data_IF_742801277941
#
_entry.id   IF_742801277941
#
_cell.length_a   1.000
_cell.length_b   1.000
_cell.length_c   1.000
_cell.angle_alpha   90.00
_cell.angle_beta   90.00
_cell.angle_gamma   90.00
#
_symmetry.space_group_name_H-M   'P 1'
#
loop_
_entity.id
_entity.type
_entity.pdbx_description
1 polymer ?
#
# COMPACT_ATOMS: atom_id res chain seq x y z
N UNK A 1 25.87 31.07 11.90
CA UNK A 1 25.65 29.72 11.77
C UNK A 1 25.93 29.59 9.82
N UNK A 2 25.18 30.14 9.04
CA UNK A 2 25.63 30.20 7.65
C UNK A 2 27.09 30.17 7.12
N UNK A 3 27.10 31.36 7.79
CA UNK A 3 28.88 31.65 7.06
C UNK A 3 29.40 30.33 7.04
N UNK A 4 29.59 29.97 8.58
CA UNK A 4 30.03 28.95 9.84
C UNK A 4 30.26 27.96 8.90
N UNK A 5 29.13 27.40 8.21
CA UNK A 5 28.70 26.35 7.12
C UNK A 5 29.58 26.51 6.34
N UNK A 6 29.73 27.37 5.45
CA UNK A 6 30.31 27.76 4.18
C UNK A 6 31.94 27.44 4.55
N UNK A 7 32.57 27.81 5.59
CA UNK A 7 33.90 28.16 5.82
C UNK A 7 33.85 26.56 6.31
N UNK A 8 33.44 25.71 7.03
CA UNK A 8 33.65 24.11 7.53
C UNK A 8 33.35 23.25 6.06
N UNK A 9 32.99 24.03 5.46
CA UNK A 9 32.65 23.04 4.10
C UNK A 9 34.22 22.96 2.81
N UNK A 10 35.28 24.06 3.06
CA UNK A 10 36.09 24.44 2.65
C UNK A 10 37.58 23.34 3.41
N UNK A 11 37.29 24.02 5.22
CA UNK A 11 38.13 23.62 6.23
C UNK A 11 38.19 22.66 7.43
N UNK A 12 36.97 21.92 7.26
CA UNK A 12 36.76 20.74 7.79
C UNK A 12 35.52 19.99 7.82
N UNK A 13 35.78 19.10 6.73
CA UNK A 13 34.27 18.06 6.40
C UNK A 13 33.98 17.86 7.02
N UNK A 14 34.06 17.20 8.33
CA UNK A 14 33.80 16.93 9.53
C UNK A 14 32.86 17.74 9.84
N UNK A 15 32.71 19.32 10.42
CA UNK A 15 32.46 19.69 11.20
C UNK A 15 31.55 20.19 9.98
N UNK A 16 31.79 20.57 8.47
CA UNK A 16 30.78 20.71 7.85
C UNK A 16 29.45 19.75 7.84
N UNK A 17 29.45 18.62 7.82
CA UNK A 17 28.10 17.54 8.51
C UNK A 17 28.02 17.63 9.31
N UNK A 18 28.71 17.77 10.39
CA UNK A 18 27.85 18.01 11.85
C UNK A 18 26.69 19.47 11.76
N UNK A 19 27.13 20.32 11.32
CA UNK A 19 26.29 21.54 11.21
C UNK A 19 25.30 21.30 10.37
N UNK A 20 25.58 20.25 8.99
CA UNK A 20 24.34 20.26 7.89
C UNK A 20 22.95 19.41 9.12
N UNK A 21 23.72 18.27 9.34
CA UNK A 21 22.77 17.43 10.92
C UNK A 21 21.92 18.06 11.82
N UNK A 22 22.61 18.93 12.08
CA UNK A 22 22.06 20.08 13.50
C UNK A 22 21.26 20.82 13.01
N UNK A 23 21.29 21.54 11.65
CA UNK A 23 20.49 21.97 11.08
C UNK A 23 19.93 21.34 10.34
N UNK A 24 19.14 20.45 10.09
CA UNK A 24 18.69 19.12 9.53
C UNK A 24 17.20 18.95 10.59
N UNK A 25 18.22 18.77 12.16
CA UNK A 25 17.28 18.30 12.98
C UNK A 25 16.31 19.91 13.61
N UNK A 26 16.83 20.81 13.56
CA UNK A 26 16.43 22.18 13.35
C UNK A 26 15.05 22.47 13.05
N UNK A 27 15.51 22.10 11.57
CA UNK A 27 14.43 21.79 10.43
C UNK A 27 13.10 21.47 10.82
N UNK A 28 13.46 19.52 10.83
CA UNK A 28 12.40 18.75 11.26
C UNK A 28 12.07 19.00 12.61
N UNK A 29 12.58 20.35 14.04
CA UNK A 29 11.92 20.48 14.96
C UNK A 29 10.97 21.23 14.75
N UNK A 30 11.04 22.39 14.19
CA UNK A 30 10.53 23.38 13.98
C UNK A 30 9.39 22.59 12.41
N UNK A 31 9.26 21.83 11.81
CA UNK A 31 8.55 20.64 10.70
C UNK A 31 7.79 20.58 11.50
N UNK A 32 7.95 19.74 12.76
CA UNK A 32 6.92 19.00 13.60
C UNK A 32 6.19 20.78 14.67
N UNK A 33 5.80 21.18 13.75
CA UNK A 33 4.96 22.26 14.23
C UNK A 33 3.91 21.96 15.47
N UNK A 34 3.41 22.95 16.96
CA UNK A 34 2.40 22.79 17.69
C UNK A 34 1.57 22.51 17.51
N UNK A 35 1.17 22.53 15.46
CA UNK A 35 0.02 22.59 15.39
C UNK A 35 -0.39 20.77 14.85
N UNK A 36 0.97 20.27 14.53
CA UNK A 36 0.80 19.01 14.41
C UNK A 36 0.71 18.12 15.38
N UNK A 37 1.02 18.79 16.49
CA UNK A 37 1.23 17.64 17.68
C UNK A 37 -0.19 17.58 18.17
N UNK A 38 -0.75 18.85 18.35
CA UNK A 38 -2.24 19.22 18.69
C UNK A 38 -3.27 17.95 18.01
N UNK A 39 -3.17 18.32 16.66
CA UNK A 39 -3.47 16.85 15.67
C UNK A 39 -3.69 15.53 16.42
N UNK A 40 -2.43 15.08 16.55
CA UNK A 40 -2.43 14.10 17.52
C UNK A 40 -2.73 14.02 18.52
N UNK A 41 -2.77 14.68 19.37
CA UNK A 41 -3.92 14.91 20.62
C UNK A 41 -5.11 15.34 20.51
N UNK A 42 -6.01 15.47 19.52
CA UNK A 42 -7.35 15.46 19.22
C UNK A 42 -7.57 14.05 18.62
N UNK A 43 -6.27 13.46 17.81
CA UNK A 43 -6.79 11.85 17.54
C UNK A 43 -7.13 10.93 18.84
N UNK A 44 -5.79 11.53 19.44
CA UNK A 44 -5.81 10.69 20.80
C UNK A 44 -6.90 10.62 22.09
N UNK A 45 -7.83 12.22 21.85
CA UNK A 45 -8.83 12.45 22.65
C UNK A 45 -10.01 11.68 21.77
N UNK A 46 -10.04 11.89 20.61
CA UNK A 46 -11.23 10.97 19.97
C UNK A 46 -11.43 9.56 20.21
N UNK A 47 -10.44 8.70 20.13
CA UNK A 47 -9.97 7.46 20.53
C UNK A 47 -10.20 7.35 21.99
N UNK A 48 -10.02 8.10 22.73
CA UNK A 48 -10.34 7.83 24.21
C UNK A 48 -12.02 7.99 24.41
N UNK A 49 -12.62 8.84 23.80
CA UNK A 49 -13.70 9.42 24.16
C UNK A 49 -15.08 8.80 23.68
N UNK A 50 -14.63 8.73 22.15
CA UNK A 50 -15.64 8.60 21.54
C UNK A 50 -16.33 7.51 21.32
N UNK A 51 -17.11 7.11 21.22
CA UNK A 51 -17.94 5.50 20.72
C UNK A 51 -17.88 5.18 19.79
N UNK A 52 -18.17 6.47 18.12
CA UNK A 52 -17.72 6.18 17.03
C UNK A 52 -16.67 6.77 16.67
N UNK A 53 -15.90 6.21 15.99
CA UNK A 53 -14.89 7.12 15.05
C UNK A 53 -15.51 6.77 13.44
N UNK A 54 -15.33 8.05 12.96
CA UNK A 54 -15.02 8.17 11.45
C UNK A 54 -13.81 8.64 11.04
N UNK A 55 -13.71 7.80 10.08
CA UNK A 55 -12.18 7.70 9.55
C UNK A 55 -12.50 8.19 8.17
N UNK A 56 -11.53 9.32 7.78
CA UNK A 56 -11.16 10.15 6.43
C UNK A 56 -10.21 9.51 5.84
N UNK A 57 -10.20 8.91 4.44
CA UNK A 57 -9.20 8.84 3.28
C UNK A 57 -9.33 9.06 1.98
N UNK A 58 -8.67 10.12 1.45
CA UNK A 58 -8.09 10.38 -0.17
C UNK A 58 -6.89 9.78 -0.92
N UNK A 59 -6.10 8.71 -0.33
CA UNK A 59 -4.99 8.30 -1.06
C UNK A 59 -5.32 7.50 -1.69
N UNK A 60 -4.12 6.64 -2.57
CA UNK A 60 -4.25 5.96 -3.47
C UNK A 60 -4.80 4.66 -2.99
N UNK A 61 -5.76 3.95 -3.61
CA UNK A 61 -6.69 2.87 -3.22
C UNK A 61 -5.52 1.31 -1.93
N UNK A 62 -4.29 1.79 -2.09
CA UNK A 62 -3.61 0.70 -1.61
C UNK A 62 -3.08 1.30 -0.06
N UNK A 63 -3.05 2.45 -0.13
CA UNK A 63 -3.33 3.01 1.09
C UNK A 63 -4.48 2.80 2.06
N UNK A 64 -5.37 2.98 1.35
CA UNK A 64 -7.02 2.70 1.96
C UNK A 64 -6.66 1.19 2.93
N UNK A 65 -6.05 0.55 1.61
CA UNK A 65 -5.69 -1.04 2.11
C UNK A 65 -5.14 -1.06 3.66
N UNK A 66 -3.79 -0.48 3.39
CA UNK A 66 -2.95 -0.18 4.60
C UNK A 66 -3.34 0.13 5.54
N UNK A 67 -4.30 1.06 6.07
CA UNK A 67 -4.92 1.49 7.10
C UNK A 67 -6.09 0.98 7.68
N UNK A 68 -6.47 -0.20 7.25
CA UNK A 68 -7.29 -1.18 7.67
C UNK A 68 -7.21 -1.84 8.80
N UNK A 69 -5.42 -2.33 9.20
CA UNK A 69 -5.29 -3.03 10.22
C UNK A 69 -5.41 -1.98 11.50
N UNK A 70 -5.18 -1.02 11.46
CA UNK A 70 -5.48 -0.05 12.64
C UNK A 70 -7.28 0.29 12.98
N UNK A 71 -7.89 0.34 11.74
CA UNK A 71 -9.52 0.20 11.98
C UNK A 71 -9.80 -0.90 12.35
N UNK A 72 -9.27 -1.86 12.38
CA UNK A 72 -9.56 -3.62 12.74
C UNK A 72 -9.22 -3.52 14.34
N UNK A 73 -7.96 -2.92 14.57
CA UNK A 73 -7.89 -3.21 15.93
C UNK A 73 -8.73 -1.97 16.78
N UNK A 74 -9.04 -0.99 16.24
CA UNK A 74 -10.05 0.28 17.46
C UNK A 74 -11.34 -0.01 16.76
N UNK A 75 -11.81 -0.78 16.21
CA UNK A 75 -12.98 -1.62 16.10
C UNK A 75 -13.50 -2.34 17.22
N UNK A 76 -12.82 -3.17 17.82
CA UNK A 76 -12.67 -3.76 19.02
C UNK A 76 -13.43 -2.97 20.33
N UNK A 77 -13.50 -1.69 19.83
CA UNK A 77 -13.79 -1.34 20.91
C UNK A 77 -14.83 0.23 20.32
N UNK A 78 -14.65 0.07 19.29
CA UNK A 78 -15.42 1.33 18.78
C UNK A 78 -16.48 0.82 17.08
N UNK A 79 -17.24 1.43 17.18
CA UNK A 79 -18.04 1.78 16.05
C UNK A 79 -17.31 2.20 15.42
N UNK A 80 -16.95 1.52 13.99
CA UNK A 80 -15.71 2.41 13.09
C UNK A 80 -16.45 2.50 11.55
N UNK A 81 -16.38 3.90 11.10
CA UNK A 81 -17.36 4.07 9.60
C UNK A 81 -15.86 4.58 8.77
N UNK A 82 -15.99 4.08 7.45
CA UNK A 82 -14.99 4.90 6.29
C UNK A 82 -15.54 5.55 5.36
N UNK A 83 -14.94 6.55 5.22
CA UNK A 83 -15.41 7.68 4.58
C UNK A 83 -14.54 7.91 3.30
N UNK A 84 -14.29 7.87 2.31
CA UNK A 84 -13.44 8.45 0.93
C UNK A 84 -14.03 9.37 0.27
N UNK A 85 -13.17 10.28 0.52
CA UNK A 85 -13.00 11.42 -0.40
C UNK A 85 -12.49 11.52 -1.67
N UNK A 86 -13.49 11.49 -2.71
CA UNK A 86 -13.34 11.17 -4.26
C UNK A 86 -12.83 12.35 -4.53
N UNK A 87 -12.19 12.53 -6.10
CA UNK A 87 -11.90 13.87 -6.78
C UNK A 87 -10.88 14.44 -5.99
N UNK A 88 -9.92 13.95 -5.35
CA UNK A 88 -9.24 15.14 -4.37
C UNK A 88 -7.51 15.13 -5.48
N UNK A 89 -7.47 15.75 -5.83
CA UNK A 89 -6.29 16.66 -6.67
C UNK A 89 -5.08 16.32 -6.38
N UNK A 90 -4.32 15.88 -7.27
CA UNK A 90 -2.74 15.19 -7.10
C UNK A 90 -1.81 16.56 -7.22
N UNK A 91 -1.27 17.02 -6.51
CA UNK A 91 -0.42 18.18 -6.51
C UNK A 91 1.01 17.74 -8.27
N UNK A 92 1.16 16.49 -8.34
CA UNK A 92 2.09 16.75 -9.46
C UNK A 92 1.55 15.43 -10.62
N UNK A 93 2.20 15.87 -11.14
CA UNK A 93 1.76 15.53 -12.73
C UNK A 93 1.81 13.92 -12.59
N UNK A 94 1.21 12.92 -12.31
CA UNK A 94 1.12 11.11 -12.36
C UNK A 94 1.09 10.65 -14.13
N UNK A 95 2.35 9.74 -14.30
CA UNK A 95 2.32 9.75 -15.72
C UNK A 95 1.48 8.63 -15.52
N UNK A 96 0.69 8.10 -16.45
CA UNK A 96 -0.15 6.97 -16.74
C UNK A 96 -1.57 6.69 -15.64
N UNK A 97 -1.62 7.95 -15.01
CA UNK A 97 -2.63 7.20 -13.53
C UNK A 97 -3.92 7.02 -13.71
N UNK A 98 -3.84 5.68 -13.45
CA UNK A 98 -5.37 5.46 -13.66
C UNK A 98 -6.57 6.34 -13.58
N UNK A 99 -6.81 7.13 -12.33
CA UNK A 99 -7.44 8.10 -11.87
C UNK A 99 -7.13 9.24 -12.78
N UNK A 100 -6.52 9.65 -13.77
CA UNK A 100 -6.01 11.02 -14.22
C UNK A 100 -4.90 11.94 -13.18
N UNK A 101 -5.60 12.92 -12.90
CA UNK A 101 -5.46 14.13 -11.96
C UNK A 101 -5.71 13.92 -10.36
N UNK A 102 -6.46 13.26 -10.42
CA UNK A 102 -6.69 13.03 -8.87
C UNK A 102 -6.12 11.46 -7.99
N UNK A 103 -6.21 11.45 -7.02
CA UNK A 103 -5.90 10.44 -6.37
C UNK A 103 -7.24 9.14 -6.73
N UNK A 104 -8.20 9.39 -6.52
CA UNK A 104 -9.46 7.82 -6.61
C UNK A 104 -10.54 8.85 -7.15
N UNK A 105 -11.32 8.80 -8.76
CA UNK A 105 -12.08 9.45 -9.76
C UNK A 105 -13.34 8.01 -9.09
N UNK A 106 -14.38 8.58 -9.34
CA UNK A 106 -15.88 7.84 -9.26
C UNK A 106 -15.80 6.10 -9.58
N UNK A 107 -15.33 6.34 -11.09
CA UNK A 107 -15.26 4.68 -11.41
C UNK A 107 -14.13 3.48 -10.44
N UNK A 108 -12.91 4.58 -9.78
CA UNK A 108 -12.22 3.49 -9.34
C UNK A 108 -12.82 3.25 -7.81
N UNK A 109 -13.32 4.66 -7.39
CA UNK A 109 -14.21 4.24 -6.24
C UNK A 109 -15.85 3.08 -6.02
N UNK A 110 -16.14 3.26 -6.88
CA UNK A 110 -17.25 2.30 -7.53
C UNK A 110 -16.62 0.60 -7.79
N UNK A 111 -14.91 0.62 -8.40
CA UNK A 111 -14.86 -0.90 -8.24
C UNK A 111 -14.40 -0.95 -6.80
N UNK A 112 -13.36 -0.24 -5.83
CA UNK A 112 -13.31 -0.51 -4.80
C UNK A 112 -14.78 -1.23 -3.89
N UNK A 113 -15.67 -0.05 -3.52
CA UNK A 113 -17.02 -0.09 -2.97
C UNK A 113 -17.46 -1.87 -2.52
N UNK A 114 -17.84 -2.37 -3.28
CA UNK A 114 -17.66 -4.04 -3.52
C UNK A 114 -16.58 -4.37 -2.53
N UNK A 115 -15.66 -4.70 -2.55
CA UNK A 115 -14.28 -5.05 -1.17
C UNK A 115 -14.91 -4.26 0.24
N UNK A 116 -14.83 -2.82 -0.04
CA UNK A 116 -15.03 -2.27 1.11
C UNK A 116 -15.72 -2.90 2.27
N UNK A 117 -17.16 -2.94 1.13
CA UNK A 117 -18.35 -3.55 2.53
C UNK A 117 -18.14 -4.63 2.89
N UNK A 118 -17.06 -5.63 2.10
CA UNK A 118 -17.23 -7.45 3.04
C UNK A 118 -16.04 -6.85 3.78
N UNK A 119 -15.70 -5.93 4.32
CA UNK A 119 -14.97 -5.87 5.60
C UNK A 119 -15.74 -5.47 6.59
N UNK A 120 -15.95 -6.97 7.37
CA UNK A 120 -16.69 -7.11 8.84
C UNK A 120 -16.57 -6.03 9.89
N UNK A 121 -15.50 -5.92 10.08
CA UNK A 121 -15.40 -4.63 11.37
C UNK A 121 -15.46 -3.28 10.95
N UNK A 122 -15.92 -2.88 10.04
CA UNK A 122 -16.68 -1.50 9.86
C UNK A 122 -17.92 -1.48 9.05
N UNK A 123 -18.57 -0.85 10.00
CA UNK A 123 -20.36 -0.40 10.80
C UNK A 123 -20.95 0.61 9.25
N UNK A 124 -19.64 1.60 8.79
CA UNK A 124 -20.52 2.70 7.34
C UNK A 124 -19.37 2.74 6.49
N UNK A 125 -19.55 2.68 5.29
CA UNK A 125 -18.65 2.75 4.03
C UNK A 125 -19.62 4.07 2.91
N UNK A 126 -18.66 4.62 3.26
CA UNK A 126 -19.70 6.06 1.81
C UNK A 126 -18.55 7.12 1.09
N UNK A 127 -18.34 7.74 0.13
CA UNK A 127 -18.54 8.95 -0.06
C UNK A 127 -18.03 9.92 1.07
N UNK A 128 -16.88 10.35 0.98
CA UNK A 128 -16.95 11.98 2.28
C UNK A 128 -18.23 12.95 1.49
N UNK A 129 -19.24 13.76 2.29
CA UNK A 129 -20.24 14.43 2.33
C UNK A 129 -19.75 15.45 3.48
N UNK A 130 -20.36 14.76 4.17
CA UNK A 130 -20.76 16.48 5.24
C UNK A 130 -20.49 15.66 6.84
N UNK A 131 -19.80 14.32 6.66
CA UNK A 131 -19.88 13.53 8.36
C UNK A 131 -18.85 14.27 8.64
N UNK A 132 -18.60 14.41 10.28
CA UNK A 132 -17.70 14.64 11.25
C UNK A 132 -16.68 13.65 11.06
N UNK A 133 -15.67 14.54 10.82
CA UNK A 133 -14.41 12.98 11.03
C UNK A 133 -13.73 13.01 12.04
N UNK A 134 -12.98 12.02 12.90
CA UNK A 134 -12.42 12.09 13.87
C UNK A 134 -10.71 11.86 13.43
N UNK A 135 -10.52 11.07 12.83
CA UNK A 135 -9.24 10.52 12.47
C UNK A 135 -8.98 10.70 10.70
N UNK A 136 -8.07 11.76 10.47
CA UNK A 136 -8.11 11.95 9.06
C UNK A 136 -6.57 11.02 8.21
N UNK A 137 -6.90 10.36 7.88
CA UNK A 137 -5.93 9.46 7.85
C UNK A 137 -4.92 9.90 6.36
N UNK A 138 -4.96 11.31 5.98
CA UNK A 138 -4.72 11.92 5.08
C UNK A 138 -2.93 12.50 5.74
N UNK A 139 -3.40 12.93 7.11
CA UNK A 139 -2.48 13.39 8.26
C UNK A 139 -1.06 12.62 8.00
N UNK A 140 -1.43 11.12 7.85
CA UNK A 140 0.23 10.68 7.22
C UNK A 140 1.19 11.80 6.60
N UNK A 141 0.59 12.63 4.91
CA UNK A 141 1.27 12.55 4.48
C UNK A 141 2.12 14.22 4.90
N UNK A 142 1.53 14.50 6.40
CA UNK A 142 2.23 15.77 6.70
C UNK A 142 3.31 15.44 8.27
N UNK A 143 3.21 14.12 8.23
CA UNK A 143 4.05 13.55 9.17
C UNK A 143 5.76 14.05 8.58
N UNK A 144 6.93 14.23 9.76
CA UNK A 144 8.28 14.60 9.55
C UNK A 144 8.88 13.11 9.09
N UNK A 145 8.41 12.55 8.50
CA UNK A 145 9.05 11.49 7.94
C UNK A 145 9.73 10.78 6.19
N UNK A 146 10.36 10.24 5.92
CA UNK A 146 10.61 10.08 4.44
C UNK A 146 9.47 9.11 3.76
N UNK A 147 8.79 10.18 3.05
CA UNK A 147 7.39 9.28 2.13
C UNK A 147 8.13 8.65 1.14
N UNK A 148 9.20 8.05 0.58
CA UNK A 148 10.08 7.94 -0.40
C UNK A 148 10.14 6.77 0.02
N UNK A 149 9.43 5.67 0.71
CA UNK A 149 9.05 3.89 1.17
C UNK A 149 6.88 4.11 1.08
N UNK A 150 7.18 2.90 0.96
CA UNK A 150 5.40 2.80 1.39
C UNK A 150 5.66 1.89 2.62
N UNK A 151 4.76 2.27 4.14
CA UNK A 151 4.65 1.80 4.78
C UNK A 151 3.10 1.59 5.36
N UNK A 152 3.03 0.36 5.79
CA UNK A 152 1.19 -0.15 7.01
C UNK A 152 1.60 0.89 8.29
N UNK A 153 2.60 1.21 8.91
CA UNK A 153 2.79 1.64 10.19
C UNK A 153 3.00 3.32 10.20
N UNK A 154 2.75 3.83 8.95
CA UNK A 154 2.34 5.45 9.11
C UNK A 154 0.86 5.54 9.52
N UNK A 155 0.22 4.77 9.58
CA UNK A 155 -1.23 4.83 10.14
C UNK A 155 -0.79 4.27 12.16
N UNK A 156 -0.04 3.77 12.30
CA UNK A 156 0.52 3.41 13.62
C UNK A 156 0.74 4.45 14.66
N UNK A 157 1.13 5.55 13.73
CA UNK A 157 2.36 6.43 13.82
C UNK A 157 1.46 8.19 14.18
N UNK A 158 -0.05 7.59 13.18
CA UNK A 158 -0.81 8.79 13.38
C UNK A 158 -1.67 8.15 14.30
N UNK A 159 -2.09 7.28 15.12
CA UNK A 159 -3.38 6.61 15.67
C UNK A 159 -2.10 6.32 17.35
N UNK A 160 -1.35 6.04 17.50
CA UNK A 160 -0.71 5.77 18.29
C UNK A 160 -0.68 3.98 18.44
N UNK A 161 -2.21 3.41 17.40
CA UNK A 161 -2.55 1.92 17.61
C UNK A 161 -1.69 1.25 16.96
N UNK A 162 -1.08 0.14 18.06
CA UNK A 162 0.43 -1.00 16.77
C UNK A 162 -0.67 -2.25 16.76
N UNK A 163 -1.01 -3.03 15.72
CA UNK A 163 -1.25 -4.08 15.43
C UNK A 163 -0.45 -4.89 15.10
N UNK A 164 -0.83 -6.78 15.05
CA UNK A 164 0.29 -7.98 14.48
C UNK A 164 0.07 -7.81 13.42
N UNK A 165 0.66 -7.35 12.24
CA UNK A 165 0.77 -7.34 10.56
C UNK A 165 1.07 -9.01 10.22
N UNK A 166 1.41 -9.89 10.87
CA UNK A 166 1.43 -11.22 10.20
C UNK A 166 0.02 -11.89 9.99
N UNK A 167 -0.78 -11.46 10.64
CA UNK A 167 -2.57 -11.64 10.74
C UNK A 167 -3.30 -11.51 9.84
N UNK A 168 -4.14 -11.91 8.95
CA UNK A 168 -4.81 -10.73 7.93
C UNK A 168 -5.70 -9.74 8.17
N UNK A 169 -5.58 -8.80 7.44
CA UNK A 169 -6.34 -7.98 7.74
C UNK A 169 -7.64 -7.89 7.21
N UNK A 170 -7.49 -8.64 6.14
CA UNK A 170 -8.99 -9.03 5.19
C UNK A 170 -9.30 -10.27 5.10
N UNK A 171 -10.46 -10.50 5.73
CA UNK A 171 -11.22 -11.81 4.75
C UNK A 171 -12.12 -11.99 3.88
N UNK A 172 -11.49 -12.59 3.11
CA UNK A 172 -12.19 -12.52 1.65
C UNK A 172 -12.18 -13.91 1.60
N UNK A 173 -13.90 -14.57 0.91
CA UNK A 173 -14.44 -15.16 0.40
C UNK A 173 -13.49 -15.98 -1.21
N UNK A 174 -13.10 -17.48 -0.87
CA UNK A 174 -12.69 -17.90 -2.37
C UNK A 174 -13.23 -17.36 -3.44
N UNK A 175 -12.75 -17.39 -4.75
CA UNK A 175 -13.30 -17.56 -6.04
C UNK A 175 -14.61 -18.06 -6.04
N UNK A 176 -15.42 -18.24 -6.71
CA UNK A 176 -16.48 -19.60 -7.14
C UNK A 176 -15.52 -20.81 -7.78
N UNK A 177 -15.08 -20.29 -9.24
CA UNK A 177 -14.58 -20.97 -10.60
C UNK A 177 -12.97 -20.93 -10.29
N UNK A 178 -12.45 -20.27 -10.18
CA UNK A 178 -11.00 -19.56 -10.16
C UNK A 178 -10.59 -20.00 -9.24
N UNK A 179 -9.37 -21.27 -9.70
CA UNK A 179 -9.03 -21.54 -8.21
C UNK A 179 -7.38 -22.29 -8.54
N UNK A 180 -6.34 -22.10 -7.58
CA UNK A 180 -4.79 -22.66 -7.61
C UNK A 180 -4.11 -22.54 -8.78
N UNK A 181 -4.69 -21.73 -8.98
CA UNK A 181 -3.86 -20.64 -10.30
C UNK A 181 -2.68 -19.69 -9.41
N UNK A 182 -1.73 -19.55 -10.40
CA UNK A 182 -0.25 -18.53 -10.05
C UNK A 182 -1.29 -17.16 -10.68
N UNK A 183 -1.29 -16.33 -9.48
CA UNK A 183 -1.83 -14.94 -9.88
C UNK A 183 -0.89 -13.95 -10.18
N UNK A 184 -0.61 -13.17 -10.74
CA UNK A 184 0.17 -12.21 -11.28
C UNK A 184 -0.52 -10.91 -11.91
N UNK A 185 0.77 -10.18 -11.10
CA UNK A 185 -0.45 -8.31 -11.72
C UNK A 185 1.75 -7.89 -11.44
N UNK A 186 1.94 -7.42 -12.49
CA UNK A 186 3.13 -6.36 -12.72
C UNK A 186 2.92 -5.23 -13.55
N UNK A 187 2.55 -4.51 -12.79
CA UNK A 187 2.18 -2.95 -12.83
C UNK A 187 3.36 -2.25 -13.52
N UNK A 188 2.65 -1.19 -14.60
CA UNK A 188 4.10 -0.49 -14.68
C UNK A 188 4.95 0.46 -14.24
N UNK A 189 4.19 0.48 -12.97
CA UNK A 189 5.01 0.87 -12.01
C UNK A 189 6.16 0.07 -11.37
N UNK A 190 7.12 0.55 -11.03
CA UNK A 190 8.10 0.24 -9.77
C UNK A 190 8.33 -1.44 -10.30
N UNK A 191 8.81 -1.28 -11.29
CA UNK A 191 9.41 -2.60 -11.78
C UNK A 191 10.73 -2.60 -12.15
N UNK A 192 11.34 -4.21 -11.57
CA UNK A 192 12.32 -4.20 -11.31
C UNK A 192 13.10 -4.89 -12.54
N UNK A 193 14.00 -3.80 -13.00
CA UNK A 193 15.04 -3.93 -14.95
C UNK A 193 15.79 -5.67 -14.07
N UNK A 194 15.87 -5.81 -13.53
CA UNK A 194 17.00 -7.12 -13.41
C UNK A 194 16.53 -8.67 -13.12
N UNK A 195 15.10 -8.57 -13.27
CA UNK A 195 14.10 -9.60 -13.15
C UNK A 195 13.53 -9.97 -14.72
N UNK A 196 13.47 -11.12 -14.86
CA UNK A 196 12.86 -12.07 -16.18
C UNK A 196 11.53 -12.61 -15.53
N UNK A 197 10.55 -12.02 -16.56
CA UNK A 197 9.55 -13.14 -16.16
C UNK A 197 9.09 -14.21 -17.14
N UNK A 198 10.37 -14.58 -18.31
CA UNK A 198 10.11 -15.75 -19.36
C UNK A 198 10.09 -16.99 -18.85
N UNK A 199 10.47 -17.23 -17.72
CA UNK A 199 11.39 -18.54 -17.38
C UNK A 199 9.74 -19.16 -16.91
N UNK A 200 8.92 -18.57 -16.40
CA UNK A 200 7.27 -18.52 -16.06
C UNK A 200 6.43 -19.46 -17.23
N UNK A 201 7.38 -19.26 -18.87
CA UNK A 201 6.01 -19.72 -20.00
C UNK A 201 6.35 -21.38 -20.15
N UNK A 202 6.98 -21.94 -18.81
CA UNK A 202 7.05 -23.47 -18.50
C UNK A 202 5.85 -24.05 -18.12
N UNK A 203 5.07 -23.23 -17.14
CA UNK A 203 4.05 -23.35 -16.22
C UNK A 203 2.47 -23.12 -16.77
N UNK A 204 1.47 -23.96 -16.87
CA UNK A 204 0.09 -24.09 -17.40
C UNK A 204 -0.74 -23.28 -16.67
N UNK A 205 -0.84 -23.12 -15.44
CA UNK A 205 -1.52 -22.18 -14.91
C UNK A 205 -1.56 -20.94 -14.04
N UNK A 206 -0.86 -20.13 -15.13
CA UNK A 206 -0.45 -18.63 -14.77
C UNK A 206 -1.39 -18.18 -14.81
N UNK A 207 -1.77 -16.71 -14.15
CA UNK A 207 -2.99 -16.30 -14.86
C UNK A 207 -2.93 -14.94 -14.30
N UNK A 208 -2.86 -13.75 -15.32
CA UNK A 208 -2.61 -12.17 -14.99
C UNK A 208 -4.37 -11.75 -14.85
N UNK A 209 -4.54 -10.94 -14.03
CA UNK A 209 -5.77 -9.99 -13.41
C UNK A 209 -5.58 -8.85 -13.07
N UNK A 210 -4.21 -8.05 -13.84
CA UNK A 210 -4.15 -6.58 -14.10
C UNK A 210 -4.98 -5.37 -15.54
N UNK A 211 -4.25 -4.14 -15.40
CA UNK A 211 -4.52 -4.13 -16.77
C UNK A 211 -4.27 -4.80 -18.00
N UNK A 212 -5.01 -4.64 -19.31
CA UNK A 212 -4.78 -5.47 -20.37
C UNK A 212 -3.67 -4.79 -20.74
N UNK A 213 -3.30 -3.40 -21.06
CA UNK A 213 -1.91 -3.30 -21.25
C UNK A 213 -1.01 -3.98 -20.93
N UNK A 214 -0.82 -3.83 -19.18
CA UNK A 214 0.13 -4.65 -18.72
C UNK A 214 0.29 -6.54 -18.99
N UNK A 215 -0.85 -6.57 -19.47
CA UNK A 215 -0.67 -8.16 -19.27
C UNK A 215 -0.37 -8.44 -20.97
N UNK A 216 -0.55 -7.39 -22.18
CA UNK A 216 -0.22 -7.48 -23.50
C UNK A 216 0.88 -7.06 -23.34
N UNK A 217 1.93 -6.18 -22.37
CA UNK A 217 3.56 -6.50 -22.00
C UNK A 217 3.43 -7.94 -21.58
N UNK A 218 3.33 -8.18 -20.91
CA UNK A 218 4.22 -9.40 -19.91
C UNK A 218 3.72 -10.84 -21.28
N UNK A 219 2.76 -10.92 -21.74
CA UNK A 219 2.41 -11.84 -22.57
C UNK A 219 3.52 -12.23 -23.53
N UNK A 220 3.78 -11.25 -24.00
CA UNK A 220 4.84 -11.22 -24.81
C UNK A 220 6.33 -11.91 -24.28
N UNK A 221 6.63 -12.95 -23.12
CA UNK A 221 7.42 -13.00 -22.34
C UNK A 221 6.80 -14.58 -21.94
N UNK A 222 6.04 -14.22 -21.59
CA UNK A 222 4.92 -15.58 -21.16
C UNK A 222 3.30 -15.81 -22.09
N UNK A 223 3.87 -16.60 -23.33
CA UNK A 223 3.36 -16.86 -24.49
C UNK A 223 1.73 -17.80 -23.73
N UNK A 224 1.81 -18.54 -23.40
CA UNK A 224 0.81 -19.44 -22.25
C UNK A 224 -0.03 -18.39 -21.24
N UNK A 225 0.05 -17.08 -20.81
CA UNK A 225 -0.60 -16.26 -19.80
C UNK A 225 -1.71 -15.99 -20.27
N UNK A 226 -2.98 -16.62 -19.36
CA UNK A 226 -4.35 -16.17 -19.31
C UNK A 226 -4.94 -14.70 -18.79
N UNK A 227 -5.41 -14.01 -19.11
CA UNK A 227 -6.06 -12.79 -18.70
C UNK A 227 -7.49 -12.82 -18.11
N UNK A 228 -7.70 -12.43 -17.26
CA UNK A 228 -8.81 -12.36 -16.76
C UNK A 228 -9.26 -10.63 -15.99
N UNK A 229 -10.38 -10.13 -16.88
CA UNK A 229 -10.86 -8.84 -16.63
C UNK A 229 -11.73 -8.84 -15.42
N UNK A 230 -11.35 -8.17 -14.07
CA UNK A 230 -12.23 -8.18 -12.98
C UNK A 230 -13.32 -7.65 -12.74
N UNK A 231 -14.22 -7.45 -12.57
CA UNK A 231 -15.70 -6.57 -12.45
C UNK A 231 -15.50 -5.27 -11.57
N UNK A 232 -14.83 -6.12 -10.63
CA UNK A 232 -14.95 -5.34 -9.36
C UNK A 232 -13.32 -5.51 -7.90
N UNK A 233 -12.54 -4.73 -7.33
CA UNK A 233 -12.12 -5.30 -6.56
C UNK A 233 -12.32 -6.27 -5.34
N UNK A 234 -13.39 -6.61 -5.27
CA UNK A 234 -13.86 -7.83 -4.30
C UNK A 234 -13.60 -9.18 -5.00
N UNK A 235 -13.70 -9.10 -6.43
CA UNK A 235 -13.29 -10.14 -6.75
C UNK A 235 -12.09 -10.53 -7.35
N UNK A 236 -11.30 -9.26 -7.56
CA UNK A 236 -9.92 -9.65 -7.61
C UNK A 236 -9.14 -10.00 -6.18
N UNK A 237 -10.19 -9.96 -5.13
CA UNK A 237 -9.19 -10.30 -3.69
C UNK A 237 -9.92 -11.82 -3.81
N UNK A 238 -11.23 -12.26 -4.19
CA UNK A 238 -11.47 -13.45 -4.11
C UNK A 238 -10.40 -14.39 -5.07
N UNK A 239 -9.72 -13.80 -6.44
CA UNK A 239 -8.94 -14.74 -7.16
C UNK A 239 -7.70 -14.48 -6.15
N UNK A 240 -7.23 -13.35 -5.86
CA UNK A 240 -6.14 -13.60 -5.37
C UNK A 240 -6.54 -14.80 -3.58
N UNK A 241 -6.97 -14.99 -2.94
CA UNK A 241 -7.23 -15.95 -1.99
C UNK A 241 -7.71 -16.74 -2.78
N UNK A 242 -8.37 -17.10 -3.49
CA UNK A 242 -8.20 -18.54 -4.62
C UNK A 242 -6.82 -18.97 -5.10
N UNK A 243 -5.72 -18.10 -5.09
CA UNK A 243 -4.19 -18.47 -5.91
C UNK A 243 -3.52 -19.80 -5.11
N UNK A 244 -2.95 -19.79 -5.75
CA UNK A 244 -1.94 -20.92 -5.51
C UNK A 244 -1.13 -20.17 -4.77
N UNK A 245 -0.44 -19.07 -5.27
CA UNK A 245 0.06 -18.40 -4.36
C UNK A 245 0.01 -16.88 -5.69
N UNK A 246 0.28 -15.56 -4.98
CA UNK A 246 0.40 -14.76 -6.16
C UNK A 246 1.22 -14.14 -6.18
N UNK A 247 2.21 -13.39 -7.46
CA UNK A 247 3.38 -12.72 -7.79
C UNK A 247 2.90 -11.43 -8.38
N UNK A 248 3.50 -10.50 -7.81
CA UNK A 248 3.24 -9.05 -8.15
C UNK A 248 4.82 -8.02 -7.92
N UNK A 249 4.92 -6.69 -8.07
CA UNK A 249 5.14 -5.71 -7.80
C UNK A 249 4.65 -4.69 -6.59
N UNK A 250 4.90 -3.47 -6.82
CA UNK A 250 4.38 -2.77 -5.53
C UNK A 250 3.05 -1.92 -5.90
N UNK A 251 1.83 -2.36 -6.23
CA UNK A 251 1.16 -2.18 -6.70
C UNK A 251 -0.52 -2.48 -5.51
N UNK A 252 -1.33 -2.01 -6.25
CA UNK A 252 -2.68 -2.10 -5.67
C UNK A 252 -3.25 -3.99 -5.31
N UNK A 253 -3.02 -4.96 -5.87
CA UNK A 253 -2.72 -5.53 -6.09
C UNK A 253 -2.29 -6.92 -5.24
N UNK A 254 -0.61 -6.31 -5.01
CA UNK A 254 0.25 -6.65 -4.39
C UNK A 254 -0.26 -6.66 -2.52
N UNK A 255 -1.27 -5.13 -2.51
CA UNK A 255 -1.50 -4.28 -1.12
C UNK A 255 -2.57 -5.86 -0.41
N UNK A 256 -3.26 -6.05 -1.77
CA UNK A 256 -4.72 -7.06 -1.30
C UNK A 256 -4.26 -8.08 -0.81
N UNK A 257 -2.82 -8.92 -2.08
CA UNK A 257 -2.52 -10.24 -1.43
C UNK A 257 -1.60 -10.34 0.04
N UNK A 258 -1.46 -9.25 0.68
CA UNK A 258 -0.97 -8.97 1.47
C UNK A 258 -1.84 -8.81 2.96
N UNK A 259 -2.64 -8.16 2.54
CA UNK A 259 -4.20 -7.80 3.61
C UNK A 259 -5.00 -9.09 4.01
N UNK A 260 -4.91 -10.11 2.74
CA UNK A 260 -5.60 -11.53 2.61
C UNK A 260 -4.28 -12.56 3.46
N UNK A 261 -2.90 -12.08 3.33
CA UNK A 261 -1.87 -13.00 3.37
C UNK A 261 -1.91 -14.05 2.41
N UNK A 262 -2.17 -14.36 1.27
CA UNK A 262 -2.26 -15.37 0.20
C UNK A 262 -0.52 -15.18 0.38
N UNK A 263 -0.06 -16.98 0.28
CA UNK A 263 1.45 -17.07 0.36
C UNK A 263 1.67 -15.78 -1.52
N UNK A 264 2.99 -15.12 -1.19
CA UNK A 264 3.38 -14.08 -2.09
C UNK A 264 4.75 -14.06 -2.19
N UNK A 265 4.78 -13.34 -3.70
CA UNK A 265 6.36 -12.56 -4.05
C UNK A 265 5.90 -11.27 -4.77
N UNK A 266 6.75 -10.76 -3.59
CA UNK A 266 7.07 -8.98 -4.23
C UNK A 266 8.00 -8.69 -5.37
N UNK A 267 7.88 -8.63 -6.13
CA UNK A 267 9.34 -7.92 -7.08
C UNK A 267 9.30 -6.49 -6.59
N UNK A 268 10.65 -6.76 -5.77
CA UNK A 268 11.19 -5.00 -4.97
C UNK A 268 11.80 -4.59 -6.15
N UNK A 269 11.90 -3.29 -6.38
CA UNK A 269 12.24 -2.26 -7.05
C UNK A 269 13.61 -1.55 -6.35
N UNK A 270 15.15 -1.52 -7.18
CA UNK A 270 16.04 -1.10 -6.34
C UNK A 270 16.54 0.30 -6.18
N UNK A 271 15.48 1.04 -6.67
CA UNK A 271 15.52 2.15 -6.39
C UNK A 271 14.87 2.93 -5.47
N UNK A 272 13.81 2.64 -5.40
CA UNK A 272 12.68 2.89 -4.16
C UNK A 272 12.55 1.57 -2.75
N UNK A 273 12.70 2.04 -1.66
CA UNK A 273 12.38 0.73 -0.51
C UNK A 273 11.23 0.27 -1.08
N UNK A 274 10.71 -0.91 -0.89
CA UNK A 274 9.96 -1.74 -1.13
C UNK A 274 9.22 -2.16 0.14
N UNK A 275 7.76 -2.24 -0.08
CA UNK A 275 6.80 -2.62 1.26
C UNK A 275 7.73 -4.38 1.58
N UNK A 276 7.91 -4.28 3.06
CA UNK A 276 8.07 -5.65 3.52
C UNK A 276 7.44 -6.70 3.25
N UNK A 277 7.33 -8.17 3.00
CA UNK A 277 6.54 -9.24 2.87
C UNK A 277 6.01 -9.40 4.51
N UNK A 278 4.99 -9.34 4.98
CA UNK A 278 4.82 -9.46 6.60
C UNK A 278 3.70 -11.26 6.68
N UNK A 279 4.67 -12.21 7.32
CA UNK A 279 3.77 -13.48 7.88
C UNK A 279 4.29 -14.94 6.86
N UNK A 280 3.50 -15.83 7.18
CA UNK A 280 4.08 -17.24 6.85
C UNK A 280 4.10 -16.72 5.02
N UNK A 281 4.83 -17.42 4.53
CA UNK A 281 5.27 -17.57 2.80
C UNK A 281 4.90 -16.08 2.12
N UNK A 282 5.53 -15.16 2.69
CA UNK A 282 5.60 -13.58 1.74
C UNK A 282 7.20 -13.51 1.93
N UNK A 283 7.51 -13.73 0.33
CA UNK A 283 8.84 -12.73 0.56
C UNK A 283 9.04 -12.21 -0.43
N UNK A 284 9.76 -11.18 -0.80
CA UNK A 284 10.69 -10.34 -1.88
C UNK A 284 11.90 -10.54 -2.30
N UNK A 285 12.06 -10.55 -3.75
CA UNK A 285 13.09 -10.49 -4.40
C UNK A 285 13.60 -9.20 -5.56
N UNK A 286 15.04 -9.09 -5.21
CA UNK A 286 15.55 -8.33 -6.25
C UNK A 286 16.10 -9.11 -7.47
N UNK A 287 17.07 -9.95 -7.24
CA UNK A 287 17.60 -10.61 -7.97
C UNK A 287 17.05 -11.82 -8.74
N UNK A 288 17.34 -12.58 -10.15
CA UNK A 288 16.38 -13.03 -10.57
C UNK A 288 16.29 -14.88 -9.73
N UNK A 289 17.92 -15.03 -9.50
CA UNK A 289 18.00 -16.02 -9.08
C UNK A 289 17.19 -16.67 -8.06
N UNK A 290 16.92 -15.32 -6.62
CA UNK A 290 16.10 -15.35 -5.66
C UNK A 290 14.86 -15.45 -5.96
N UNK A 291 14.55 -14.83 -7.31
CA UNK A 291 12.71 -14.99 -7.93
C UNK A 291 12.51 -16.20 -8.18
N UNK A 292 13.41 -17.51 -8.76
CA UNK A 292 13.06 -18.86 -9.84
C UNK A 292 13.42 -19.55 -8.21
N UNK A 293 14.00 -19.24 -7.19
CA UNK A 293 14.45 -19.82 -5.61
C UNK A 293 12.91 -19.93 -5.25
N UNK A 294 12.19 -18.97 -4.90
CA UNK A 294 11.44 -18.67 -4.19
C UNK A 294 10.14 -18.79 -4.72
N UNK A 295 10.31 -18.76 -6.08
CA UNK A 295 9.00 -19.37 -6.79
C UNK A 295 8.49 -20.92 -7.02
N UNK A 296 9.96 -21.55 -6.80
CA UNK A 296 10.10 -22.82 -6.74
C UNK A 296 9.55 -23.18 -5.56
N UNK A 297 10.11 -22.99 -4.06
CA UNK A 297 9.40 -22.92 -3.07
C UNK A 297 7.93 -22.73 -2.42
N UNK A 298 7.59 -21.46 -3.02
CA UNK A 298 6.17 -21.51 -3.16
C UNK A 298 5.13 -22.63 -4.13
N UNK A 299 5.96 -23.00 -5.05
CA UNK A 299 5.14 -23.81 -5.71
C UNK A 299 5.32 -25.50 -5.61
N UNK A 300 5.82 -25.42 -4.84
CA UNK A 300 5.76 -27.20 -3.63
C UNK A 300 4.74 -26.49 -2.58
N UNK A 301 4.23 -26.11 -2.61
CA UNK A 301 3.34 -25.54 -1.50
C UNK A 301 1.55 -26.69 -1.95
#
# INVERSE_FOLDING_TARGET
MILLKYWYKYTNKNKYRDIKEQMLIKRKKSQLLPSFTYKLDEISGYIKNEKVLNFKHSGHIGDIIYALPVIKELSKTHTCNLYIQVNKPIDKHAYKHTAGNVFINKAIYDKLIPLLKSVEYISDFGILENQKIHIDFDLFRELPFDLNFISFRWFFHLTGIQTDLSEPFLKIEPHPSIQNKIVIVRSFRVRNPFVDYSFLAKYDNLLFIGLKDEYEDLKKHIPNLEFYDVKDFYEMAQIIKSSKFFIGNQSFAYSLAEAIKTPRLLEAYSDFPVVHPIGKNAYDFYFQIHFEQLFNKLNTL
#
